data_IF_071052790729
#
_entry.id   IF_071052790729
#
_cell.length_a   1.000
_cell.length_b   1.000
_cell.length_c   1.000
_cell.angle_alpha   90.00
_cell.angle_beta   90.00
_cell.angle_gamma   90.00
#
_symmetry.space_group_name_H-M   'P 1'
#
loop_
_entity.id
_entity.type
_entity.pdbx_description
1 polymer ?
#
# COMPACT_ATOMS: atom_id res chain seq x y z
N UNK A 1 -20.19 4.02 -8.48
CA UNK A 1 -19.33 3.25 -8.46
C UNK A 1 -17.78 3.49 -8.28
N UNK A 2 -16.48 3.44 -7.33
CA UNK A 2 -15.04 3.47 -7.32
C UNK A 2 -14.50 2.13 -7.47
N UNK A 3 -13.35 1.39 -8.39
CA UNK A 3 -12.40 0.80 -7.58
C UNK A 3 -11.37 1.45 -7.21
N UNK A 4 -11.17 1.15 -5.91
CA UNK A 4 -9.44 1.67 -5.05
C UNK A 4 -8.57 0.75 -5.15
N UNK A 5 -7.67 1.15 -5.82
CA UNK A 5 -6.48 0.25 -5.61
C UNK A 5 -4.99 0.65 -5.01
N UNK A 6 -5.17 -0.16 -3.85
CA UNK A 6 -4.06 -0.30 -3.03
C UNK A 6 -2.62 -0.66 -3.28
N UNK A 7 -2.03 0.22 -3.08
CA UNK A 7 -0.11 0.06 -3.41
C UNK A 7 0.15 0.02 -2.42
N UNK A 8 0.69 -1.59 -1.57
CA UNK A 8 0.80 -1.61 -0.16
C UNK A 8 1.85 -2.33 0.15
N UNK A 9 2.28 -2.10 1.28
CA UNK A 9 3.95 -3.04 1.71
C UNK A 9 4.71 -1.87 2.67
N UNK A 10 5.92 -1.92 3.49
CA UNK A 10 6.95 -1.52 4.05
C UNK A 10 7.11 -0.27 3.06
N UNK A 11 7.73 0.46 3.85
CA UNK A 11 8.24 2.25 3.87
C UNK A 11 9.71 1.14 3.03
N UNK A 12 10.48 1.73 1.66
CA UNK A 12 11.42 1.36 0.58
C UNK A 12 11.45 -0.45 0.04
N UNK A 13 10.43 -0.70 0.67
CA UNK A 13 10.30 -2.48 -0.57
C UNK A 13 9.82 -1.78 -1.81
N UNK A 14 10.16 -1.21 -2.18
CA UNK A 14 9.81 -0.68 -4.19
C UNK A 14 8.44 -0.57 -4.52
N UNK A 15 6.92 -0.32 -3.50
CA UNK A 15 5.72 0.46 -3.79
C UNK A 15 5.57 1.49 -5.18
N UNK A 16 6.15 2.78 -4.50
CA UNK A 16 6.44 3.81 -6.33
C UNK A 16 7.01 3.86 -7.04
N UNK A 17 8.18 2.27 -7.69
CA UNK A 17 8.69 1.92 -8.31
C UNK A 17 7.85 0.70 -8.87
N UNK A 18 7.61 0.00 -9.01
CA UNK A 18 7.04 -1.56 -9.57
C UNK A 18 5.32 -1.11 -9.58
N UNK A 19 4.67 -0.57 -8.46
CA UNK A 19 3.11 -0.76 -8.16
C UNK A 19 2.44 0.06 -9.41
N UNK A 20 3.11 1.14 -9.64
CA UNK A 20 2.26 1.85 -10.99
C UNK A 20 1.90 0.84 -11.90
N UNK A 21 2.72 -0.25 -12.42
CA UNK A 21 2.46 -1.24 -13.50
C UNK A 21 1.48 -2.08 -13.30
N UNK A 22 0.57 -2.25 -11.70
CA UNK A 22 -0.20 -3.10 -11.74
C UNK A 22 -1.73 -2.35 -11.51
N UNK A 23 -1.42 -1.28 -11.80
CA UNK A 23 -2.59 -0.64 -11.39
C UNK A 23 -2.83 0.41 -13.31
N UNK A 24 -4.48 0.37 -13.40
CA UNK A 24 -4.93 0.84 -14.80
C UNK A 24 -3.91 2.15 -15.54
N UNK A 25 -3.64 1.99 -16.40
CA UNK A 25 -2.69 3.36 -17.22
C UNK A 25 -3.37 4.49 -16.64
N UNK A 26 -3.13 5.59 -16.87
CA UNK A 26 -3.57 6.86 -15.97
C UNK A 26 -4.32 7.57 -15.07
N UNK A 27 -4.93 6.40 -14.25
CA UNK A 27 -4.86 6.63 -12.90
C UNK A 27 -4.80 7.43 -11.54
N UNK A 28 -4.96 8.44 -10.90
CA UNK A 28 -4.52 9.08 -10.21
C UNK A 28 -4.18 8.44 -8.60
N UNK A 29 -2.59 8.50 -8.44
CA UNK A 29 -2.15 8.17 -7.50
C UNK A 29 -2.13 8.67 -6.03
N UNK A 30 -2.49 8.02 -5.13
CA UNK A 30 -2.77 9.48 -3.95
C UNK A 30 -1.58 8.91 -2.89
N UNK A 31 -0.52 9.89 -2.92
CA UNK A 31 0.49 8.96 -1.50
C UNK A 31 0.46 10.32 -0.48
N UNK A 32 -0.42 9.96 0.73
CA UNK A 32 -0.42 10.69 1.46
C UNK A 32 0.81 10.62 2.79
N UNK A 33 2.01 10.20 2.72
CA UNK A 33 3.11 10.59 2.87
C UNK A 33 3.59 11.58 2.16
N UNK A 34 4.08 11.36 0.77
CA UNK A 34 4.49 12.17 -0.14
C UNK A 34 3.57 13.83 0.04
N UNK A 35 1.99 13.92 0.14
CA UNK A 35 0.91 14.47 0.17
C UNK A 35 1.45 15.63 1.51
N UNK A 36 1.43 14.88 2.75
CA UNK A 36 1.58 15.71 4.03
C UNK A 36 3.39 15.75 3.74
N UNK A 37 4.26 15.36 3.03
CA UNK A 37 5.63 15.97 3.31
C UNK A 37 5.68 17.01 2.56
N UNK A 38 5.25 17.09 1.38
CA UNK A 38 5.21 18.51 0.09
C UNK A 38 4.29 19.55 1.17
N UNK A 39 3.21 19.28 1.81
CA UNK A 39 3.06 20.64 2.73
C UNK A 39 3.58 20.66 3.89
N UNK A 40 4.03 20.05 4.60
CA UNK A 40 5.67 20.20 5.56
C UNK A 40 6.32 21.17 5.13
N UNK A 41 7.17 20.61 3.69
CA UNK A 41 8.35 21.79 3.41
C UNK A 41 7.47 23.13 2.78
N UNK A 42 6.47 23.30 2.45
CA UNK A 42 5.79 24.64 2.76
C UNK A 42 4.99 24.80 4.16
N UNK A 43 5.62 24.82 5.58
CA UNK A 43 5.58 25.12 6.53
C UNK A 43 3.69 24.63 7.07
N UNK A 44 2.78 24.19 6.30
CA UNK A 44 1.93 23.45 6.40
C UNK A 44 1.58 22.75 7.04
N UNK A 45 0.85 23.04 8.26
CA UNK A 45 0.87 20.94 8.71
C UNK A 45 -0.84 20.37 8.44
N UNK A 46 -1.06 21.05 7.51
CA UNK A 46 -2.66 20.38 7.24
C UNK A 46 -2.22 19.29 5.91
N UNK A 47 -1.51 18.98 5.72
CA UNK A 47 -1.31 17.94 4.58
C UNK A 47 -1.80 16.51 4.60
N UNK A 48 -2.57 16.05 6.16
CA UNK A 48 -3.57 14.95 6.10
C UNK A 48 -4.55 15.07 5.58
N UNK A 49 -5.02 16.27 6.01
CA UNK A 49 -6.54 16.98 5.21
C UNK A 49 -6.84 17.37 4.14
N UNK A 50 -5.43 17.93 3.54
CA UNK A 50 -5.44 17.62 2.25
C UNK A 50 -5.72 16.19 1.65
N UNK A 51 -5.45 15.73 1.85
CA UNK A 51 -5.47 14.09 1.37
C UNK A 51 -6.71 13.74 1.92
N UNK A 52 -7.11 13.67 2.85
CA UNK A 52 -8.54 13.68 3.34
C UNK A 52 -9.70 14.31 2.02
N UNK A 53 -9.26 15.05 1.60
CA UNK A 53 -10.18 15.66 0.74
C UNK A 53 -9.80 15.31 -1.09
N UNK A 54 -8.93 14.90 -0.86
CA UNK A 54 -8.53 14.44 -2.22
C UNK A 54 -9.48 13.02 -2.71
N UNK A 55 -8.82 12.73 -1.46
CA UNK A 55 -9.66 11.03 -1.43
C UNK A 55 -11.57 11.30 -1.32
N UNK A 56 -11.99 12.13 -0.98
CA UNK A 56 -13.34 12.59 -0.88
C UNK A 56 -13.77 12.88 -2.22
N UNK A 57 -12.67 13.83 -2.76
CA UNK A 57 -13.01 14.57 -4.21
C UNK A 57 -12.92 12.81 -5.52
N UNK A 58 -11.94 12.18 -5.14
CA UNK A 58 -12.60 10.72 -6.11
C UNK A 58 -13.08 9.73 -5.88
N UNK A 59 -13.94 10.16 -4.56
CA UNK A 59 -14.66 8.85 -4.03
C UNK A 59 -16.32 9.41 -4.48
N UNK A 60 -16.55 10.74 -4.22
CA UNK A 60 -17.44 11.72 -4.78
C UNK A 60 -17.84 11.53 -6.47
N UNK A 61 -16.80 11.63 -7.25
CA UNK A 61 -17.13 11.32 -8.84
C UNK A 61 -17.05 9.91 -9.05
N UNK A 62 -16.96 9.25 -8.49
CA UNK A 62 -16.82 7.97 -8.42
C UNK A 62 -15.68 7.70 -9.50
N UNK A 63 -14.43 7.85 -9.55
CA UNK A 63 -13.41 7.72 -10.18
C UNK A 63 -12.95 6.89 -9.75
N UNK A 64 -12.26 5.89 -10.13
CA UNK A 64 -11.27 5.00 -9.99
C UNK A 64 -9.86 5.36 -9.46
N UNK A 65 -9.20 5.36 -8.68
CA UNK A 65 -7.91 5.76 -7.79
C UNK A 65 -6.41 5.01 -7.10
N UNK A 66 -5.68 5.28 -7.04
CA UNK A 66 -5.06 4.35 -6.41
C UNK A 66 -4.62 5.29 -5.54
N UNK A 67 -4.31 4.58 -3.95
CA UNK A 67 -3.81 4.94 -3.19
C UNK A 67 -2.42 4.11 -2.47
N UNK A 68 -1.34 5.08 -2.11
CA UNK A 68 0.24 3.81 -1.82
C UNK A 68 -0.26 3.87 -0.52
N UNK A 69 -0.02 2.91 0.09
CA UNK A 69 0.20 2.83 1.85
C UNK A 69 1.01 1.84 2.24
N UNK A 70 1.83 2.52 3.82
CA UNK A 70 2.23 1.22 4.49
C UNK A 70 1.78 -0.07 4.60
N UNK A 71 0.53 0.08 5.65
CA UNK A 71 -0.48 -0.43 6.01
C UNK A 71 -0.18 -1.27 7.63
N UNK A 72 1.34 -0.55 7.48
CA UNK A 72 1.77 -1.01 9.43
C UNK A 72 0.67 0.14 10.06
N UNK A 73 -0.43 0.94 10.06
CA UNK A 73 -0.93 1.40 10.65
C UNK A 73 -2.64 1.34 10.67
N UNK A 74 -3.05 1.14 11.94
CA UNK A 74 -4.47 0.85 12.32
C UNK A 74 -5.54 1.63 11.20
N UNK A 75 -4.79 3.63 11.36
CA UNK A 75 -5.78 4.28 10.59
C UNK A 75 -6.02 4.16 9.54
N UNK A 76 -5.03 3.37 8.43
CA UNK A 76 -4.98 2.87 7.10
C UNK A 76 -6.71 2.08 6.76
N UNK A 77 -6.63 0.80 7.82
CA UNK A 77 -7.76 -0.09 7.75
C UNK A 77 -9.31 0.96 7.91
N UNK A 78 -8.80 1.64 9.08
CA UNK A 78 -10.19 2.23 9.12
C UNK A 78 -10.34 3.46 8.16
N UNK A 79 -10.13 4.15 7.17
CA UNK A 79 -9.70 4.94 6.64
C UNK A 79 -10.71 3.66 5.38
N UNK A 80 -9.50 2.92 5.33
CA UNK A 80 -10.20 1.85 4.14
C UNK A 80 -11.93 1.19 4.04
N UNK A 81 -12.25 1.17 5.77
CA UNK A 81 -13.25 0.83 5.74
C UNK A 81 -14.38 1.88 5.27
N UNK A 82 -13.73 3.46 5.77
CA UNK A 82 -14.25 4.17 5.44
C UNK A 82 -14.97 4.53 4.01
N UNK A 83 -13.97 4.04 3.00
CA UNK A 83 -14.22 4.08 1.68
C UNK A 83 -15.11 2.83 1.28
N UNK A 84 -14.93 2.20 1.77
CA UNK A 84 -16.14 0.70 1.84
C UNK A 84 -17.92 1.24 2.36
N UNK A 85 -17.86 1.76 3.39
CA UNK A 85 -18.94 2.55 3.67
C UNK A 85 -19.41 3.78 2.95
N UNK A 86 -18.42 4.49 2.37
CA UNK A 86 -19.11 5.42 1.30
C UNK A 86 -19.99 5.27 0.65
N UNK A 87 -20.38 4.14 -0.07
CA UNK A 87 -20.63 3.29 -1.23
C UNK A 87 -20.61 1.94 -1.14
N UNK A 88 -21.59 1.21 -0.86
CA UNK A 88 -21.27 -0.28 -0.64
C UNK A 88 -20.77 -1.34 -2.17
N UNK A 89 -21.08 -0.43 -3.54
CA UNK A 89 -20.19 -1.42 -4.43
C UNK A 89 -19.02 -0.36 -5.17
N UNK A 90 -18.35 0.18 -3.78
CA UNK A 90 -16.95 0.31 -4.03
C UNK A 90 -16.37 -1.03 -3.87
N UNK A 91 -15.08 -0.99 -4.79
CA UNK A 91 -14.12 -2.35 -4.99
C UNK A 91 -13.04 -2.11 -4.32
N UNK A 92 -11.83 -2.53 -3.09
CA UNK A 92 -11.15 -2.51 -3.02
C UNK A 92 -10.02 -3.63 -3.16
N UNK A 93 -9.33 -2.95 -4.36
CA UNK A 93 -8.42 -4.10 -4.86
C UNK A 93 -6.94 -3.85 -4.49
N UNK A 94 -6.25 -4.80 -3.76
CA UNK A 94 -4.94 -4.52 -2.83
C UNK A 94 -3.87 -5.44 -3.80
N UNK A 95 -2.54 -4.38 -4.07
CA UNK A 95 -1.36 -5.16 -4.63
C UNK A 95 -0.15 -4.92 -3.00
N UNK A 96 0.43 -6.42 -2.46
CA UNK A 96 0.80 -5.95 -0.91
C UNK A 96 2.62 -6.43 -1.51
N UNK A 97 3.01 -5.61 -1.77
CA UNK A 97 4.25 -6.25 -1.67
C UNK A 97 5.13 -6.05 -0.24
N UNK A 98 5.64 -7.08 -0.26
CA UNK A 98 6.23 -7.73 1.51
C UNK A 98 7.61 -8.39 0.54
N UNK A 99 8.58 -8.64 1.88
CA UNK A 99 10.00 -9.44 1.59
C UNK A 99 9.70 -10.39 3.30
N UNK A 100 10.62 -11.27 3.06
CA UNK A 100 11.32 -12.07 4.37
C UNK A 100 12.43 -11.21 5.06
N UNK A 101 12.76 -10.23 4.09
CA UNK A 101 14.23 -9.62 4.81
C UNK A 101 14.19 -8.17 4.78
N UNK A 102 13.99 -7.85 5.58
CA UNK A 102 14.00 -6.83 6.58
C UNK A 102 14.93 -5.62 6.01
N UNK A 103 16.43 -6.34 5.68
CA UNK A 103 17.28 -5.39 5.03
C UNK A 103 17.06 -4.89 3.76
N UNK A 104 16.48 -5.37 3.13
CA UNK A 104 16.27 -4.71 1.75
C UNK A 104 15.63 -3.69 1.92
N UNK A 105 14.10 -3.16 2.92
CA UNK A 105 13.64 -2.03 3.10
C UNK A 105 14.84 -1.23 3.62
N UNK A 106 15.52 -1.36 4.72
CA UNK A 106 16.49 -0.57 5.62
C UNK A 106 17.90 -0.04 4.41
N UNK A 107 18.46 -1.30 3.68
CA UNK A 107 19.53 -0.93 2.84
C UNK A 107 19.25 0.33 2.13
N UNK A 108 17.88 0.05 1.11
CA UNK A 108 17.48 0.97 0.14
C UNK A 108 16.92 2.11 1.39
N UNK A 109 16.96 2.33 2.13
CA UNK A 109 16.39 3.70 3.15
C UNK A 109 17.65 4.35 3.47
N UNK A 110 18.66 3.20 3.79
CA UNK A 110 20.13 4.04 3.75
C UNK A 110 20.86 5.07 2.59
N UNK A 111 20.84 4.18 1.12
CA UNK A 111 20.79 4.27 0.13
C UNK A 111 20.07 5.87 -0.24
N UNK A 112 18.70 6.16 0.34
CA UNK A 112 17.79 7.33 -0.04
C UNK A 112 18.22 8.27 0.67
N UNK A 113 19.30 8.36 1.74
CA UNK A 113 19.57 9.53 2.83
C UNK A 113 19.43 11.22 2.24
N UNK A 114 19.78 11.72 1.12
CA UNK A 114 19.52 12.63 -0.05
C UNK A 114 18.55 13.32 0.36
N UNK A 115 17.00 12.69 0.18
CA UNK A 115 15.71 13.65 -0.46
C UNK A 115 14.78 13.30 0.11
N UNK A 116 14.14 12.60 0.39
CA UNK A 116 12.82 12.07 1.08
C UNK A 116 12.47 11.36 2.34
N UNK A 117 11.70 12.27 3.08
CA UNK A 117 11.06 11.97 4.62
C UNK A 117 12.06 11.09 5.51
N UNK A 118 12.18 11.74 6.04
CA UNK A 118 13.49 11.40 7.38
C UNK A 118 12.01 10.15 8.06
N UNK A 119 11.86 9.12 7.86
CA UNK A 119 11.71 7.90 8.90
C UNK A 119 12.72 7.38 9.93
N UNK A 120 12.74 7.08 10.83
CA UNK A 120 14.04 6.43 11.27
C UNK A 120 13.84 5.14 11.11
N UNK A 121 15.06 4.10 11.18
CA UNK A 121 15.41 2.93 10.99
C UNK A 121 13.95 2.15 11.73
N UNK A 122 14.38 2.64 13.36
CA UNK A 122 13.20 2.02 14.43
C UNK A 122 11.87 2.15 13.96
N UNK A 123 11.31 3.28 12.85
CA UNK A 123 9.98 3.54 12.38
C UNK A 123 9.66 2.44 11.14
N UNK A 124 10.59 2.22 10.36
CA UNK A 124 10.27 1.29 9.47
C UNK A 124 10.65 -0.11 9.87
N UNK A 125 10.89 -0.70 10.90
CA UNK A 125 11.14 -2.23 11.68
C UNK A 125 9.54 -2.18 12.10
N UNK A 126 9.10 -1.24 13.41
CA UNK A 126 7.81 -1.58 13.61
C UNK A 126 6.76 -1.32 12.33
N UNK A 127 6.66 -0.36 11.24
CA UNK A 127 5.84 -0.47 10.37
C UNK A 127 6.10 -1.84 9.48
N UNK A 128 6.99 -2.54 9.19
CA UNK A 128 7.49 -3.90 8.23
C UNK A 128 6.77 -4.73 9.50
N UNK A 129 7.33 -4.93 11.03
CA UNK A 129 6.49 -6.15 11.45
C UNK A 129 5.01 -6.18 11.89
N UNK A 130 4.55 -4.78 11.47
CA UNK A 130 2.89 -4.79 12.03
C UNK A 130 2.05 -5.18 10.33
N UNK A 131 2.61 -4.80 9.41
CA UNK A 131 2.04 -4.50 8.32
C UNK A 131 1.50 -6.44 8.12
N UNK A 132 2.04 -7.15 7.84
CA UNK A 132 1.53 -8.18 7.15
C UNK A 132 0.57 -8.76 8.38
N UNK A 133 0.41 -8.98 9.91
CA UNK A 133 -0.59 -8.89 10.71
C UNK A 133 -1.74 -8.23 11.04
N UNK A 134 -1.71 -6.43 10.38
CA UNK A 134 -2.55 -6.02 10.20
C UNK A 134 -3.17 -6.34 9.15
N UNK A 135 -2.60 -7.01 7.77
CA UNK A 135 -3.38 -7.32 6.37
C UNK A 135 -3.79 -8.24 6.84
N UNK A 136 -3.64 -9.40 7.53
CA UNK A 136 -3.81 -10.82 7.84
C UNK A 136 -5.53 -10.84 8.53
N UNK A 137 -5.77 -9.83 9.30
CA UNK A 137 -6.75 -9.39 10.38
C UNK A 137 -7.69 -8.69 9.61
N UNK A 138 -7.79 -7.83 8.59
CA UNK A 138 -8.48 -7.33 7.74
C UNK A 138 -8.79 -7.43 6.72
N UNK A 139 -8.80 -8.98 6.21
CA UNK A 139 -8.89 -9.41 5.07
C UNK A 139 -10.55 -8.79 3.97
N UNK A 140 -11.37 -8.81 5.24
CA UNK A 140 -12.31 -8.68 4.90
C UNK A 140 -13.21 -7.39 4.48
N UNK A 141 -12.23 -6.39 4.11
CA UNK A 141 -12.07 -5.08 3.90
C UNK A 141 -11.94 -5.80 1.85
N UNK A 142 -11.23 -6.51 1.45
CA UNK A 142 -10.34 -6.50 -0.06
C UNK A 142 -11.44 -7.12 -1.09
N UNK A 143 -11.44 -6.77 -1.62
CA UNK A 143 -12.29 -7.91 -2.86
C UNK A 143 -11.07 -8.72 -3.20
N UNK A 144 -10.25 -8.01 -3.53
CA UNK A 144 -9.07 -9.06 -4.07
C UNK A 144 -7.54 -7.96 -3.60
N UNK A 145 -6.88 -9.58 -3.03
CA UNK A 145 -5.68 -9.22 -2.48
C UNK A 145 -4.75 -9.90 -3.42
N UNK A 146 -3.76 -9.51 -4.15
CA UNK A 146 -2.28 -10.16 -4.87
C UNK A 146 -1.06 -9.85 -3.93
N UNK A 147 -0.54 -11.10 -3.58
CA UNK A 147 0.69 -11.34 -2.70
C UNK A 147 2.22 -10.43 -3.71
N UNK A 148 2.63 -9.37 -3.58
CA UNK A 148 4.07 -9.35 -4.66
C UNK A 148 5.60 -9.70 -3.12
N UNK A 149 5.84 -10.53 -4.05
CA UNK A 149 7.61 -10.83 -2.82
C UNK A 149 8.21 -10.36 -4.13
N UNK A 150 9.51 -9.14 -2.97
CA UNK A 150 10.43 -8.39 -3.28
C UNK A 150 11.54 -9.37 -2.50
N UNK A 151 12.59 -9.59 -3.59
CA UNK A 151 13.72 -10.11 -3.27
C UNK A 151 15.14 -9.43 -4.25
N UNK A 152 16.28 -9.43 -3.22
CA UNK A 152 17.49 -8.54 -3.63
C UNK A 152 17.89 -8.70 -4.94
N UNK A 153 18.28 -9.95 -5.39
CA UNK A 153 18.55 -10.06 -6.80
C UNK A 153 17.35 -10.24 -7.54
N UNK A 154 16.22 -10.20 -7.73
CA UNK A 154 15.22 -10.20 -8.48
C UNK A 154 14.88 -8.71 -9.13
N UNK A 155 14.92 -8.50 -10.30
CA UNK A 155 15.04 -7.39 -11.26
C UNK A 155 13.08 -7.22 -11.10
N UNK A 156 12.57 -7.81 -11.43
CA UNK A 156 11.07 -7.45 -10.93
C UNK A 156 10.47 -8.06 -9.87
N UNK A 157 9.77 -7.39 -9.16
CA UNK A 157 8.70 -8.58 -8.46
C UNK A 157 7.48 -9.00 -8.42
N UNK A 158 7.44 -10.59 -7.93
CA UNK A 158 6.58 -11.76 -8.21
C UNK A 158 5.31 -11.32 -7.82
N UNK A 159 4.24 -11.71 -8.61
CA UNK A 159 3.18 -11.98 -8.33
C UNK A 159 2.90 -13.17 -7.69
N UNK A 160 3.16 -13.57 -5.96
CA UNK A 160 3.36 -15.53 -5.59
C UNK A 160 1.98 -15.51 -4.82
N UNK A 161 0.99 -15.16 -4.84
CA UNK A 161 -0.98 -15.16 -4.47
C UNK A 161 -1.53 -14.39 -4.88
N UNK A 162 -3.10 -14.78 -4.91
CA UNK A 162 -4.11 -13.90 -5.68
C UNK A 162 -5.15 -14.41 -4.63
N UNK A 163 -5.60 -14.01 -3.28
CA UNK A 163 -6.78 -13.79 -2.77
C UNK A 163 -8.26 -13.29 -3.57
N UNK A 164 -9.22 -13.85 -3.67
CA UNK A 164 -10.56 -13.27 -4.20
C UNK A 164 -11.77 -13.57 -3.24
N UNK A 165 -12.09 -12.51 -2.62
CA UNK A 165 -13.68 -12.56 -1.84
C UNK A 165 -14.37 -13.10 -1.86
N UNK A 166 -14.83 -12.33 -3.42
CA UNK A 166 -16.11 -13.14 -3.58
C UNK A 166 -16.56 -14.90 -4.09
N UNK A 167 -15.23 -15.45 -3.91
CA UNK A 167 -15.02 -16.85 -3.96
C UNK A 167 -14.43 -17.67 -2.96
N UNK A 168 -14.07 -16.41 -2.02
CA UNK A 168 -12.72 -17.40 -1.14
C UNK A 168 -11.73 -18.27 -1.47
N UNK A 169 -11.41 -17.94 -2.58
CA UNK A 169 -10.12 -18.47 -3.19
C UNK A 169 -8.86 -17.93 -2.68
N UNK A 170 -7.85 -18.75 -2.79
CA UNK A 170 -6.40 -18.42 -2.65
C UNK A 170 -5.73 -19.36 -3.75
N UNK A 171 -5.29 -18.50 -5.42
CA UNK A 171 -4.51 -18.96 -5.75
C UNK A 171 -3.16 -18.66 -5.21
N UNK A 172 -1.74 -20.04 -5.25
CA UNK A 172 -0.56 -19.43 -5.03
C UNK A 172 0.74 -20.20 -5.99
N UNK A 173 1.40 -19.41 -6.03
CA UNK A 173 2.43 -19.90 -6.51
C UNK A 173 3.29 -21.51 -6.20
N UNK A 174 3.78 -22.05 -7.09
CA UNK A 174 4.60 -23.46 -6.04
C UNK A 174 5.08 -23.23 -5.19
N UNK A 175 6.03 -21.81 -5.18
CA UNK A 175 7.34 -21.96 -4.50
C UNK A 175 6.42 -20.45 -3.56
N UNK A 176 5.90 -20.40 -2.35
CA UNK A 176 5.82 -19.38 -1.55
C UNK A 176 7.33 -18.96 -0.49
N UNK A 177 7.12 -17.66 -0.39
CA UNK A 177 8.50 -17.08 0.91
C UNK A 177 8.00 -17.21 1.98
N UNK A 178 8.36 -17.46 2.90
CA UNK A 178 8.06 -17.38 4.34
C UNK A 178 7.26 -17.33 4.87
N UNK A 179 7.24 -15.28 4.45
CA UNK A 179 6.16 -14.27 4.42
C UNK A 179 4.65 -15.03 4.07
N UNK A 180 4.42 -15.16 3.28
CA UNK A 180 3.00 -15.93 2.70
C UNK A 180 2.51 -17.36 3.19
N UNK A 181 3.59 -18.27 3.76
CA UNK A 181 3.11 -19.48 3.92
C UNK A 181 2.43 -19.22 5.35
#
# INVERSE_FOLDING_TARGET
MATIYIIAGPPNIGKSTFGPDFVPEGIKILDPDLIVQRYRELGIRSGYKRFEKMLQHELSANRDFAIELNLGLRKHFDMLRMVKAFHSDNRIEILFFYTDHIDICLARAQARKDNQAHRSMETIEDLYIRALPLLKRNLDIFDTLKGVDVRENSIEPEIIFHYQQSSATIEVSKELPRWAG
#
